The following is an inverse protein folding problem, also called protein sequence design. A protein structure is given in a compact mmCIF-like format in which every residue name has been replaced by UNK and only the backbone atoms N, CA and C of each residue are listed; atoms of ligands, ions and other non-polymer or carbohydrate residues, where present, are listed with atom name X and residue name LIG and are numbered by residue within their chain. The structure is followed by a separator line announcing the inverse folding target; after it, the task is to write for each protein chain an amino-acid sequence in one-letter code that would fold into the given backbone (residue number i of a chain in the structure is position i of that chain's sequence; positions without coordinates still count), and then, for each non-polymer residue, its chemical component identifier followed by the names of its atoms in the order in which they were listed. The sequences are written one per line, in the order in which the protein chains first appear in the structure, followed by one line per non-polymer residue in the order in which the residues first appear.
data_IF_168987869141
#
_entry.id   IF_168987869141
#
_cell.length_a   1.000
_cell.length_b   1.000
_cell.length_c   1.000
_cell.angle_alpha   90.00
_cell.angle_beta   90.00
_cell.angle_gamma   90.00
#
_symmetry.space_group_name_H-M   'P 1'
#
loop_
_entity.id
_entity.type
_entity.pdbx_description
1 polymer ?
#
# COMPACT_ATOMS: atom_id res chain seq x y z
N UNK A 1 -9.71 28.06 5.56
CA UNK A 1 -9.53 27.30 6.91
C UNK A 1 -9.62 26.10 7.11
N UNK A 2 -11.11 25.65 6.91
CA UNK A 2 -11.93 24.66 6.67
C UNK A 2 -11.11 23.62 5.64
N UNK A 3 -10.91 24.06 4.40
CA UNK A 3 -10.65 23.09 3.24
C UNK A 3 -9.13 22.54 3.64
N UNK A 4 -8.48 23.64 4.28
CA UNK A 4 -6.90 23.38 4.56
C UNK A 4 -6.69 22.02 5.32
N UNK A 5 -7.83 22.03 6.19
CA UNK A 5 -7.55 20.58 7.41
C UNK A 5 -8.08 19.84 6.47
N UNK A 6 -8.96 19.55 6.16
CA UNK A 6 -9.32 18.44 4.79
C UNK A 6 -8.37 17.94 4.26
N UNK A 7 -7.35 18.97 3.36
CA UNK A 7 -6.32 18.86 2.25
C UNK A 7 -5.16 18.37 3.19
N UNK A 8 -5.22 18.98 4.24
CA UNK A 8 -3.93 18.00 5.40
C UNK A 8 -4.26 16.58 5.58
N UNK A 9 -5.24 16.62 6.38
CA UNK A 9 -5.98 15.25 6.58
C UNK A 9 -5.67 14.32 5.19
N UNK A 10 -6.15 14.46 4.11
CA UNK A 10 -6.11 14.08 2.80
C UNK A 10 -4.41 13.47 2.53
N UNK A 11 -3.94 14.29 2.58
CA UNK A 11 -2.26 14.51 2.00
C UNK A 11 -1.36 13.15 3.61
N UNK A 12 -1.78 13.36 4.72
CA UNK A 12 -1.71 12.64 6.06
C UNK A 12 -2.09 11.06 5.36
N UNK A 13 -3.34 10.81 5.23
CA UNK A 13 -4.01 9.42 5.18
C UNK A 13 -3.78 8.59 3.52
N UNK A 14 -2.87 9.65 2.55
CA UNK A 14 -1.85 9.18 1.84
C UNK A 14 -0.38 8.41 2.76
N UNK A 15 0.04 8.45 3.36
CA UNK A 15 1.38 8.08 3.82
C UNK A 15 1.01 7.12 4.88
N UNK A 16 0.06 7.86 5.82
CA UNK A 16 -0.04 6.74 7.12
C UNK A 16 -1.72 6.93 7.68
N UNK A 17 -2.26 6.26 6.73
CA UNK A 17 -3.21 5.86 6.94
C UNK A 17 -4.09 5.36 8.29
N UNK A 18 -3.20 4.73 9.38
CA UNK A 18 -3.56 3.95 10.33
C UNK A 18 -3.67 4.79 11.35
N UNK A 19 -3.33 5.92 11.46
CA UNK A 19 -3.15 7.13 12.47
C UNK A 19 -3.98 8.36 11.96
N UNK A 20 -4.48 8.51 11.00
CA UNK A 20 -5.48 10.02 10.60
C UNK A 20 -6.40 10.38 10.47
N UNK A 21 -7.27 9.24 10.80
CA UNK A 21 -8.92 9.17 11.47
C UNK A 21 -8.42 9.74 12.99
N UNK A 22 -7.60 9.61 13.66
CA UNK A 22 -7.17 10.35 15.30
C UNK A 22 -7.28 11.33 15.22
N UNK A 23 -6.75 12.08 14.20
CA UNK A 23 -6.39 13.37 13.58
C UNK A 23 -8.28 14.42 13.72
N UNK A 24 -9.14 14.09 13.07
CA UNK A 24 -10.33 13.98 12.67
C UNK A 24 -11.16 15.41 13.98
N UNK A 25 -10.95 14.22 15.20
CA UNK A 25 -11.60 15.15 16.31
C UNK A 25 -10.85 16.57 16.45
N UNK A 26 -9.76 16.33 16.92
CA UNK A 26 -8.72 17.38 16.86
C UNK A 26 -8.52 17.94 16.29
N UNK A 27 -9.09 18.47 15.15
CA UNK A 27 -9.51 19.54 13.89
C UNK A 27 -10.87 19.59 13.91
N UNK A 28 -11.52 19.20 14.89
CA UNK A 28 -13.07 19.81 14.67
C UNK A 28 -13.86 19.50 13.50
N UNK A 29 -13.27 18.46 12.76
CA UNK A 29 -14.15 17.83 12.08
C UNK A 29 -15.19 17.14 12.00
N UNK A 30 -16.52 16.36 11.40
CA UNK A 30 -17.37 15.56 11.94
C UNK A 30 -17.12 14.13 11.45
N UNK A 31 -17.52 13.25 12.20
CA UNK A 31 -17.59 11.90 11.44
C UNK A 31 -17.18 11.42 10.03
N UNK A 32 -17.99 12.10 9.44
CA UNK A 32 -18.53 11.63 7.91
C UNK A 32 -17.04 12.39 7.04
N UNK A 33 -16.47 14.03 7.70
CA UNK A 33 -15.55 14.13 6.86
C UNK A 33 -14.39 13.83 7.02
N UNK A 34 -14.16 13.38 8.19
CA UNK A 34 -13.02 12.76 8.36
C UNK A 34 -12.76 11.20 7.52
N UNK A 35 -13.85 10.73 7.62
CA UNK A 35 -14.08 9.41 7.19
C UNK A 35 -13.72 9.15 5.19
N UNK A 36 -14.61 10.11 4.86
CA UNK A 36 -14.68 10.15 3.44
C UNK A 36 -13.35 10.64 3.06
N UNK A 37 -12.68 12.02 3.87
CA UNK A 37 -11.28 12.45 3.40
C UNK A 37 -10.26 11.50 3.95
N UNK A 38 -10.31 10.58 5.00
CA UNK A 38 -9.37 9.76 4.75
C UNK A 38 -9.66 8.51 3.47
N UNK A 39 -10.27 8.09 3.55
CA UNK A 39 -10.78 6.85 2.43
C UNK A 39 -10.55 7.49 1.03
N UNK A 40 -10.82 8.14 0.66
CA UNK A 40 -10.42 8.81 -0.28
C UNK A 40 -8.97 9.04 -0.63
N UNK A 41 -8.28 9.65 0.52
CA UNK A 41 -6.81 10.01 0.46
C UNK A 41 -5.97 8.27 0.23
N UNK A 42 -6.87 8.07 1.30
CA UNK A 42 -6.36 6.21 1.42
C UNK A 42 -5.51 5.16 -0.11
N UNK A 43 -7.09 5.42 -0.32
CA UNK A 43 -7.51 4.70 -2.04
C UNK A 43 -6.68 6.18 -3.09
N UNK A 44 -6.52 7.08 -2.92
CA UNK A 44 -5.56 7.75 -4.17
C UNK A 44 -4.08 7.68 -3.76
N UNK A 45 -4.00 7.65 -2.76
CA UNK A 45 -2.30 6.74 -2.37
C UNK A 45 -1.75 5.22 -2.48
N UNK A 46 -3.06 4.53 -2.25
CA UNK A 46 -2.83 3.33 -3.12
C UNK A 46 -3.25 3.21 -4.36
N UNK A 47 -3.48 3.63 -5.01
CA UNK A 47 -3.84 3.55 -6.43
C UNK A 47 -2.35 4.05 -7.07
N UNK A 48 -1.85 5.64 -6.72
CA UNK A 48 -0.62 5.52 -7.04
C UNK A 48 0.32 4.86 -7.10
N UNK A 49 0.53 4.51 -5.65
CA UNK A 49 1.88 3.52 -5.00
C UNK A 49 1.48 1.87 -5.81
N UNK A 50 0.76 1.40 -5.78
CA UNK A 50 0.35 0.47 -6.31
C UNK A 50 0.77 0.31 -7.67
N UNK A 51 0.05 1.01 -8.62
CA UNK A 51 0.15 0.90 -9.94
C UNK A 51 1.90 1.49 -10.06
N UNK A 52 2.26 2.34 -9.90
CA UNK A 52 3.81 2.47 -9.96
C UNK A 52 4.38 1.41 -9.65
N UNK A 53 4.10 1.17 -8.58
CA UNK A 53 5.17 -0.58 -7.88
C UNK A 53 5.14 -1.64 -9.33
N UNK A 54 3.56 -1.89 -9.45
CA UNK A 54 3.70 -2.79 -10.46
C UNK A 54 4.55 -2.82 -11.56
N UNK A 55 4.20 -1.38 -12.33
CA UNK A 55 4.80 -0.74 -13.56
C UNK A 55 6.26 -0.90 -13.18
N UNK A 56 6.87 0.11 -12.71
CA UNK A 56 8.54 -0.42 -11.93
C UNK A 56 9.00 -1.62 -12.20
N UNK A 57 8.12 -2.53 -11.38
CA UNK A 57 9.27 -3.94 -10.91
C UNK A 57 8.75 -4.62 -12.10
N UNK A 58 7.39 -4.83 -12.85
CA UNK A 58 7.39 -4.84 -14.33
C UNK A 58 8.58 -4.88 -14.86
N UNK A 59 8.67 -3.43 -15.56
CA UNK A 59 9.66 -2.77 -16.39
C UNK A 59 11.12 -3.35 -16.00
N UNK A 60 11.07 -3.38 -14.23
CA UNK A 60 12.95 -3.94 -14.19
C UNK A 60 13.07 -5.65 -14.05
N UNK A 61 12.09 -6.44 -14.24
CA UNK A 61 12.05 -7.54 -14.68
C UNK A 61 12.51 -7.82 -16.10
N UNK A 62 12.10 -6.87 -16.75
CA UNK A 62 12.12 -7.27 -18.44
C UNK A 62 13.59 -6.90 -18.46
N UNK A 63 14.11 -5.84 -18.26
CA UNK A 63 15.12 -5.54 -18.01
C UNK A 63 15.94 -6.66 -17.65
N UNK A 64 16.23 -7.00 -16.74
CA UNK A 64 17.29 -8.12 -16.17
C UNK A 64 17.03 -9.49 -16.98
N UNK A 65 15.97 -9.55 -17.57
CA UNK A 65 15.79 -10.41 -18.26
C UNK A 65 16.37 -10.66 -19.67
N UNK A 66 16.12 -9.03 -20.50
CA UNK A 66 16.93 -9.14 -21.66
C UNK A 66 18.42 -9.23 -21.47
N UNK A 67 18.96 -8.47 -20.06
CA UNK A 67 20.53 -8.41 -19.72
C UNK A 67 21.09 -9.76 -19.67
N UNK A 68 20.14 -10.55 -18.59
CA UNK A 68 20.87 -12.25 -18.64
C UNK A 68 20.57 -12.75 -20.01
N UNK A 69 19.56 -12.67 -21.52
CA UNK A 69 19.54 -13.04 -22.63
C UNK A 69 20.82 -12.65 -23.47
N UNK A 70 21.32 -11.23 -23.15
CA UNK A 70 22.39 -11.10 -23.84
C UNK A 70 23.83 -11.82 -23.03
N UNK A 71 23.84 -11.76 -22.23
CA UNK A 71 25.15 -12.13 -21.63
C UNK A 71 24.86 -14.02 -21.71
N UNK A 72 23.89 -14.65 -21.56
CA UNK A 72 23.62 -15.87 -22.16
C UNK A 72 24.49 -16.46 -23.84
N UNK A 73 23.86 -14.89 -25.08
CA UNK A 73 24.17 -14.96 -26.51
C UNK A 73 25.39 -14.79 -26.31
N UNK A 74 26.30 -13.94 -25.47
CA UNK A 74 27.52 -13.60 -25.73
C UNK A 74 28.59 -14.67 -24.81
N UNK A 75 27.64 -15.85 -24.14
CA UNK A 75 28.94 -16.68 -23.69
C UNK A 75 29.07 -16.38 -22.48
N UNK A 76 29.47 -14.98 -22.11
CA UNK A 76 29.56 -14.43 -20.99
C UNK A 76 29.18 -14.90 -19.59
N UNK A 77 29.79 -15.24 -18.28
CA UNK A 77 29.33 -15.72 -16.80
C UNK A 77 28.47 -14.60 -16.25
N UNK A 78 27.24 -14.58 -16.19
CA UNK A 78 25.92 -13.66 -15.78
C UNK A 78 25.94 -14.14 -14.26
N UNK A 79 26.23 -13.47 -13.18
CA UNK A 79 25.91 -13.44 -11.86
C UNK A 79 24.53 -13.28 -11.15
N UNK A 80 23.98 -13.91 -11.03
CA UNK A 80 22.39 -13.68 -10.46
C UNK A 80 22.56 -12.72 -8.99
N UNK A 81 21.65 -12.11 -8.91
CA UNK A 81 21.41 -11.29 -7.32
C UNK A 81 20.46 -12.59 -6.79
N UNK A 82 21.44 -12.20 -5.60
CA UNK A 82 20.63 -12.98 -4.37
C UNK A 82 19.20 -12.69 -4.46
N UNK A 83 18.33 -13.54 -4.94
CA UNK A 83 16.93 -13.49 -4.35
C UNK A 83 16.44 -13.78 -3.02
N UNK A 84 17.38 -14.20 -2.10
CA UNK A 84 16.36 -14.12 -0.48
C UNK A 84 17.48 -13.85 0.47
N UNK A 85 17.14 -12.38 0.15
CA UNK A 85 17.91 -11.13 1.26
C UNK A 85 16.77 -11.59 2.63
N UNK A 86 17.65 -11.23 3.96
CA UNK A 86 16.63 -10.69 5.29
C UNK A 86 15.25 -10.61 5.14
N UNK A 87 15.60 -8.90 4.47
CA UNK A 87 13.78 -8.52 4.09
C UNK A 87 13.38 -9.49 3.16
N UNK A 88 13.80 -10.20 2.42
CA UNK A 88 12.68 -10.53 1.70
C UNK A 88 12.28 -11.97 2.00
N UNK A 89 12.83 -12.83 2.51
CA UNK A 89 12.30 -13.86 3.79
C UNK A 89 11.45 -13.23 4.58
N UNK A 90 11.46 -12.23 5.34
CA UNK A 90 10.35 -11.38 6.19
C UNK A 90 9.08 -11.72 5.52
N UNK A 91 9.39 -10.64 4.22
CA UNK A 91 8.08 -10.57 3.68
C UNK A 91 7.32 -11.95 3.10
N UNK A 92 8.27 -12.90 2.44
CA UNK A 92 7.85 -14.22 2.53
C UNK A 92 6.99 -14.78 3.00
N UNK A 93 7.04 -14.71 4.33
CA UNK A 93 6.98 -15.66 5.49
C UNK A 93 5.05 -14.56 5.70
N UNK A 94 5.10 -13.25 5.41
CA UNK A 94 4.03 -12.34 5.88
C UNK A 94 3.51 -12.74 4.59
N UNK A 95 3.70 -13.18 3.32
CA UNK A 95 2.71 -13.72 2.59
C UNK A 95 1.83 -14.68 2.81
N UNK A 96 3.10 -16.08 3.32
CA UNK A 96 3.06 -17.25 3.64
C UNK A 96 1.76 -17.58 4.41
N UNK A 97 1.84 -16.27 5.44
CA UNK A 97 0.54 -16.37 6.65
C UNK A 97 -0.59 -16.02 5.94
N UNK A 98 -0.86 -14.66 5.58
CA UNK A 98 -1.91 -13.45 4.87
C UNK A 98 -2.44 -13.93 3.77
N UNK A 99 -1.89 -14.49 2.84
CA UNK A 99 -2.57 -14.84 1.64
C UNK A 99 -2.68 -13.30 1.17
N UNK A 100 -3.28 -13.51 -0.27
CA UNK A 100 -4.00 -12.47 -1.20
C UNK A 100 -4.72 -11.29 -0.20
N UNK A 101 -5.48 -11.92 0.24
CA UNK A 101 -6.69 -11.26 1.13
C UNK A 101 -6.32 -10.48 2.57
N UNK A 102 -5.55 -11.35 3.01
CA UNK A 102 -5.01 -10.81 4.45
C UNK A 102 -3.54 -9.90 4.12
N UNK A 103 -2.91 -9.76 3.21
CA UNK A 103 -2.03 -8.75 2.74
C UNK A 103 -2.69 -7.61 1.88
N UNK A 104 -3.29 -7.76 0.98
CA UNK A 104 -4.25 -6.39 0.03
C UNK A 104 -5.07 -5.79 1.51
N UNK A 105 -6.05 -6.32 2.41
CA UNK A 105 -6.54 -5.62 2.66
C UNK A 105 -5.74 -4.91 4.53
N UNK A 106 -4.64 -5.91 5.17
CA UNK A 106 -4.38 -5.51 5.98
C UNK A 106 -2.48 -4.54 5.89
N UNK A 107 -2.04 -5.18 5.01
CA UNK A 107 -0.62 -4.39 5.01
C UNK A 107 -0.42 -2.90 4.92
N UNK A 108 -1.40 -2.72 3.73
CA UNK A 108 -1.21 -1.17 3.59
C UNK A 108 -1.88 -0.06 4.77
N UNK A 109 -2.57 -0.76 5.84
CA UNK A 109 -3.03 -0.07 7.04
C UNK A 109 -1.77 -0.05 8.09
N UNK A 110 -1.35 -1.23 8.52
CA UNK A 110 -0.57 -1.46 9.65
C UNK A 110 0.87 -1.09 9.50
N UNK A 111 1.55 -0.51 8.10
CA UNK A 111 2.16 -0.56 7.54
C UNK A 111 3.00 0.58 7.03
N UNK A 112 1.86 1.32 6.04
CA UNK A 112 1.83 2.54 5.50
C UNK A 112 1.23 2.46 3.72
N UNK A 113 0.24 2.80 3.82
CA UNK A 113 -0.80 3.11 2.27
C UNK A 113 0.85 3.08 1.05
N UNK A 114 1.96 2.92 1.14
CA UNK A 114 3.05 3.42 0.38
C UNK A 114 3.52 1.97 0.10
N UNK A 115 4.11 1.31 1.69
CA UNK A 115 5.04 0.37 1.48
C UNK A 115 4.01 -0.95 1.85
N UNK A 116 3.09 -1.13 2.09
CA UNK A 116 1.66 -2.00 1.94
C UNK A 116 1.44 -2.19 0.19
N UNK A 117 1.04 -0.99 -0.10
CA UNK A 117 0.87 -1.57 -1.62
C UNK A 117 2.31 -2.36 -2.79
N UNK A 118 3.00 -1.42 -2.34
CA UNK A 118 4.47 -1.96 -2.89
C UNK A 118 4.35 -3.15 -2.51
N UNK A 119 4.45 -3.93 -1.35
CA UNK A 119 4.74 -5.06 -0.67
C UNK A 119 3.46 -5.85 -1.92
N UNK A 120 2.06 -5.51 -1.61
CA UNK A 120 1.46 -6.34 -2.48
C UNK A 120 1.38 -6.02 -4.04
N UNK A 121 1.61 -5.29 -4.23
CA UNK A 121 1.98 -5.01 -6.09
C UNK A 121 3.12 -6.41 -6.27
N UNK A 122 4.33 -6.25 -5.34
CA UNK A 122 5.28 -7.48 -5.64
C UNK A 122 5.35 -8.73 -5.84
N UNK A 123 4.11 -9.35 -5.04
CA UNK A 123 3.79 -10.35 -4.78
C UNK A 123 2.57 -10.82 -5.36
N UNK A 124 1.27 -9.58 -5.82
CA UNK A 124 -0.06 -9.98 -6.10
C UNK A 124 -0.22 -9.40 -7.16
N UNK A 125 0.58 -8.25 -7.78
CA UNK A 125 0.83 -6.97 -9.08
C UNK A 125 -0.39 -8.23 -10.28
N UNK A 126 0.18 -9.09 -10.52
CA UNK A 126 -0.35 -9.55 -11.32
C UNK A 126 -2.02 -10.52 -11.72
N UNK A 127 -2.47 -10.29 -10.72
CA UNK A 127 -3.90 -10.80 -9.66
C UNK A 127 -4.96 -9.54 -9.52
N UNK A 128 -5.91 -9.43 -10.42
CA UNK A 128 -7.02 -8.54 -10.95
C UNK A 128 -7.39 -8.04 -9.62
N UNK A 129 -7.68 -8.73 -8.52
CA UNK A 129 -8.42 -8.94 -7.74
C UNK A 129 -7.72 -8.11 -6.37
N UNK A 130 -6.43 -8.03 -6.26
CA UNK A 130 -5.76 -7.24 -5.26
C UNK A 130 -6.50 -5.57 -4.80
N UNK A 131 -6.40 -5.46 -6.27
CA UNK A 131 -6.38 -3.97 -5.90
C UNK A 131 -8.26 -3.46 -5.34
N UNK A 132 -8.87 -4.49 -5.94
CA UNK A 132 -10.31 -4.04 -5.53
C UNK A 132 -9.98 -4.53 -4.15
N UNK A 133 -9.64 -5.46 -3.22
CA UNK A 133 -9.72 -5.90 -2.33
C UNK A 133 -8.90 -4.61 -1.13
N UNK A 134 -8.07 -3.77 -2.22
CA UNK A 134 -6.92 -2.89 -0.59
C UNK A 134 -7.83 -1.96 -0.78
N UNK A 135 -9.02 -1.62 -1.99
CA UNK A 135 -10.48 -0.87 -1.91
C UNK A 135 -10.92 -0.98 -1.14
N UNK A 136 -11.38 -1.89 -1.03
CA UNK A 136 -12.71 -2.47 -0.17
C UNK A 136 -11.58 -2.58 1.61
N UNK A 137 -10.50 -3.03 1.69
CA UNK A 137 -9.77 -3.18 2.62
C UNK A 137 -9.65 -1.40 4.08
N UNK A 138 -9.70 -0.51 2.42
CA UNK A 138 -9.57 1.09 2.81
C UNK A 138 -11.11 1.56 3.49
N UNK A 139 -11.73 1.07 2.87
CA UNK A 139 -13.48 1.51 3.07
C UNK A 139 -13.65 1.02 4.59
N UNK A 140 -13.67 -0.16 4.72
CA UNK A 140 -13.60 -1.38 6.30
C UNK A 140 -12.60 -0.87 7.36
N UNK A 141 -11.80 -0.45 6.90
CA UNK A 141 -10.51 -0.03 7.55
C UNK A 141 -10.43 1.31 8.55
N UNK A 142 -11.11 2.07 7.73
CA UNK A 142 -11.46 3.63 7.60
C UNK A 142 -12.45 3.75 8.80
N UNK A 143 -13.73 3.01 8.65
CA UNK A 143 -14.62 2.96 9.41
C UNK A 143 -14.29 2.66 10.67
N UNK A 144 -13.74 1.56 10.55
CA UNK A 144 -13.01 1.10 12.10
C UNK A 144 -12.79 2.17 12.93
N UNK A 145 -11.34 2.79 12.26
CA UNK A 145 -10.64 3.64 12.74
C UNK A 145 -11.27 4.56 12.97
N UNK A 146 -12.32 5.37 12.24
CA UNK A 146 -12.81 6.89 12.44
C UNK A 146 -13.73 6.18 13.63
N UNK A 147 -14.75 5.31 13.56
CA UNK A 147 -15.33 5.17 14.79
C UNK A 147 -14.58 5.28 16.24
N UNK A 148 -13.22 4.24 16.16
CA UNK A 148 -12.51 4.53 17.26
C UNK A 148 -12.22 5.37 17.09
N UNK A 149 -11.73 6.78 17.04
CA UNK A 149 -11.04 7.91 17.01
C UNK A 149 -12.21 8.77 17.40
N UNK A 150 -13.42 8.91 17.04
CA UNK A 150 -14.70 9.76 18.09
C UNK A 150 -15.32 9.07 19.22
N UNK A 151 -15.03 8.25 19.35
CA UNK A 151 -15.88 7.35 20.65
C UNK A 151 -14.58 7.37 21.68
N UNK A 152 -12.91 7.61 21.49
CA UNK A 152 -12.06 7.69 22.08
C UNK A 152 -12.05 9.39 22.57
N UNK A 153 -12.30 9.96 21.65
CA UNK A 153 -12.18 11.48 21.19
C UNK A 153 -13.18 12.84 20.81
N UNK A 154 -14.18 12.46 20.91
CA UNK A 154 -15.42 12.92 20.44
C UNK A 154 -16.11 13.21 21.59
#
# INVERSE_FOLDING_TARGET
MYLTKLSGLFIFSIIKFFFTPLGGPGLGLSFWETYFTCVSGGIFGATIFYFSANYFMKRAKEKYNALRQKHLDEGKPFTEKRKFTRGNKFIVRVKMRLGIIGTAMWVPLFLSVPLGCIITAKFYGDDKRTFPIIVFGMFFNGAIMTSIAYFLMG
#
